data_IF_339579867212
#
_entry.id   IF_339579867212
#
_cell.length_a   1.000
_cell.length_b   1.000
_cell.length_c   1.000
_cell.angle_alpha   90.00
_cell.angle_beta   90.00
_cell.angle_gamma   90.00
#
_symmetry.space_group_name_H-M   'P 1'
#
loop_
_entity.id
_entity.type
_entity.pdbx_description
1 polymer ?
#
# COMPACT_ATOMS: atom_id res chain seq x y z
N UNK A 1 -13.75 19.40 -2.83
CA UNK A 1 -14.06 18.00 -3.52
C UNK A 1 -13.75 17.39 -2.24
N UNK A 2 -14.26 16.63 -1.92
CA UNK A 2 -14.48 15.30 -1.04
C UNK A 2 -13.50 14.44 -1.39
N UNK A 3 -13.87 13.74 -2.81
CA UNK A 3 -13.72 12.17 -3.40
C UNK A 3 -13.16 12.49 -4.62
N UNK A 4 -12.21 11.71 -4.99
CA UNK A 4 -11.58 11.66 -6.43
C UNK A 4 -12.14 10.32 -6.63
N UNK A 5 -12.30 10.40 -8.18
CA UNK A 5 -12.60 8.93 -8.68
C UNK A 5 -12.12 9.05 -10.06
N UNK A 6 -10.80 7.95 -10.55
CA UNK A 6 -10.89 7.59 -11.96
C UNK A 6 -11.28 5.98 -12.61
N UNK A 7 -11.04 6.21 -13.61
CA UNK A 7 -11.66 5.22 -14.62
C UNK A 7 -10.10 4.70 -15.06
N UNK A 8 -10.27 3.03 -15.12
CA UNK A 8 -9.26 2.23 -15.34
C UNK A 8 -9.76 0.92 -16.81
N UNK A 9 -9.11 0.86 -17.86
CA UNK A 9 -8.89 -0.62 -18.17
C UNK A 9 -7.90 -1.16 -18.27
N UNK A 10 -7.58 -2.46 -17.41
CA UNK A 10 -6.95 -3.22 -16.68
C UNK A 10 -6.35 -3.76 -18.16
N UNK A 11 -4.82 -3.63 -17.92
CA UNK A 11 -4.23 -3.81 -19.18
C UNK A 11 -3.12 -5.10 -18.75
N UNK A 12 -2.58 -5.64 -20.06
CA UNK A 12 -1.95 -6.90 -20.01
C UNK A 12 -0.70 -6.98 -18.86
N UNK A 13 0.21 -5.80 -19.56
CA UNK A 13 1.16 -5.77 -18.00
C UNK A 13 0.95 -5.84 -16.35
N UNK A 14 -0.45 -5.53 -16.69
CA UNK A 14 -0.71 -5.18 -14.79
C UNK A 14 -1.36 -6.25 -14.44
N UNK A 15 -1.45 -7.91 -15.27
CA UNK A 15 -2.01 -8.69 -15.38
C UNK A 15 -0.86 -9.75 -14.62
N UNK A 16 -1.24 -11.05 -14.32
CA UNK A 16 -0.58 -12.26 -14.19
C UNK A 16 -1.21 -13.16 -15.16
N UNK A 17 -0.24 -13.87 -14.94
CA UNK A 17 -0.46 -15.06 -15.98
C UNK A 17 -1.44 -16.14 -16.29
N UNK A 18 -2.67 -15.61 -14.91
CA UNK A 18 -3.61 -15.95 -14.54
C UNK A 18 -5.11 -14.78 -15.56
N UNK A 19 -4.61 -13.98 -16.13
CA UNK A 19 -5.41 -13.01 -16.26
C UNK A 19 -5.91 -11.74 -15.34
N UNK A 20 -5.29 -11.94 -13.64
CA UNK A 20 -5.81 -11.20 -12.93
C UNK A 20 -5.08 -10.34 -12.72
N UNK A 21 -5.48 -8.87 -12.30
CA UNK A 21 -4.83 -8.20 -11.55
C UNK A 21 -3.79 -8.50 -10.37
N UNK A 22 -2.18 -7.91 -11.02
CA UNK A 22 -1.72 -7.90 -9.94
C UNK A 22 -1.32 -7.13 -8.74
N UNK A 23 -1.36 -7.72 -7.40
CA UNK A 23 -1.46 -7.10 -6.37
C UNK A 23 -0.91 -5.68 -6.05
N UNK A 24 0.48 -5.47 -6.54
CA UNK A 24 1.33 -4.29 -7.16
C UNK A 24 0.57 -3.37 -8.05
N UNK A 25 0.04 -3.86 -8.73
CA UNK A 25 -0.79 -2.77 -9.89
C UNK A 25 -1.89 -1.99 -8.66
N UNK A 26 -2.39 -2.98 -7.99
CA UNK A 26 -3.51 -2.44 -7.44
C UNK A 26 -3.14 -1.44 -6.11
N UNK A 27 -1.85 -1.29 -5.78
CA UNK A 27 -1.43 -0.12 -4.61
C UNK A 27 -0.50 0.66 -5.42
N UNK A 28 0.23 0.49 -6.87
CA UNK A 28 0.69 1.36 -7.62
C UNK A 28 -0.79 2.42 -8.00
N UNK A 29 -1.97 2.58 -8.11
CA UNK A 29 -3.25 3.02 -8.43
C UNK A 29 -3.44 3.63 -7.17
N UNK A 30 -3.47 3.16 -6.36
CA UNK A 30 -3.99 3.54 -4.95
C UNK A 30 -2.72 4.94 -4.83
N UNK A 31 -1.70 4.64 -4.74
CA UNK A 31 -0.87 5.58 -4.23
C UNK A 31 -1.09 6.61 -5.24
N UNK A 32 -1.39 6.65 -6.41
CA UNK A 32 -1.21 7.31 -7.69
C UNK A 32 -2.20 8.01 -7.20
N UNK A 33 -3.89 7.75 -7.30
CA UNK A 33 -4.80 8.21 -6.94
C UNK A 33 -4.73 9.10 -5.37
N UNK A 34 -4.32 8.62 -4.47
CA UNK A 34 -3.87 9.83 -3.28
C UNK A 34 -3.54 10.32 -3.58
N UNK A 35 -1.89 10.48 -4.19
CA UNK A 35 -1.22 11.78 -4.32
C UNK A 35 -1.67 12.57 -5.15
N UNK A 36 -2.23 12.71 -6.55
CA UNK A 36 -3.22 13.11 -6.77
C UNK A 36 -4.55 14.03 -6.35
N UNK A 37 -5.10 13.45 -5.88
CA UNK A 37 -6.30 14.31 -4.90
C UNK A 37 -5.69 14.80 -3.61
N UNK A 38 -4.34 14.46 -2.93
CA UNK A 38 -3.93 15.27 -1.76
C UNK A 38 -3.60 16.69 -2.31
N UNK A 39 -3.00 16.52 -3.62
CA UNK A 39 -2.53 17.92 -4.66
C UNK A 39 -3.62 18.82 -4.89
N UNK A 40 -4.60 18.08 -5.14
CA UNK A 40 -6.12 18.57 -5.52
C UNK A 40 -6.50 19.82 -4.22
N UNK A 41 -6.00 18.89 -3.03
CA UNK A 41 -6.32 19.15 -1.67
C UNK A 41 -5.64 20.39 -0.88
N UNK A 42 -4.64 20.56 -1.86
CA UNK A 42 -3.93 21.57 -1.19
C UNK A 42 -2.40 20.79 -0.32
N UNK A 43 -3.02 19.70 0.28
CA UNK A 43 -1.91 18.93 1.22
C UNK A 43 -1.13 18.04 0.74
N UNK A 44 -0.98 17.87 -0.98
CA UNK A 44 -0.16 17.28 -1.42
C UNK A 44 1.27 17.33 -1.43
N UNK A 45 2.38 16.74 -2.40
CA UNK A 45 3.62 16.41 -2.45
C UNK A 45 4.20 18.01 -2.87
N UNK A 46 3.78 19.12 -3.68
CA UNK A 46 4.58 20.54 -3.87
C UNK A 46 4.10 21.18 -2.79
N UNK A 47 3.03 21.23 -1.99
CA UNK A 47 2.97 22.05 -0.88
C UNK A 47 3.94 21.37 0.10
N UNK A 48 3.83 20.09 0.62
CA UNK A 48 4.73 19.22 1.45
C UNK A 48 6.46 19.77 1.61
N UNK A 49 6.62 19.92 0.00
CA UNK A 49 7.99 20.68 -0.10
C UNK A 49 8.12 22.49 0.32
N UNK A 50 7.48 22.58 -0.36
CA UNK A 50 7.32 24.08 0.68
C UNK A 50 7.13 24.39 1.72
N UNK A 51 6.50 23.71 2.68
CA UNK A 51 6.38 23.35 4.30
C UNK A 51 7.88 22.09 4.73
N UNK A 52 8.49 22.03 4.22
CA UNK A 52 9.40 21.24 4.16
C UNK A 52 8.88 19.61 5.01
N UNK A 53 8.45 19.47 4.74
CA UNK A 53 7.58 17.68 5.09
C UNK A 53 7.16 17.32 4.35
N UNK A 54 6.70 15.65 4.16
CA UNK A 54 6.50 14.91 3.50
C UNK A 54 5.53 13.66 4.14
N UNK A 55 4.36 13.22 3.36
CA UNK A 55 3.66 12.41 3.98
C UNK A 55 4.18 10.90 3.74
N UNK A 56 4.53 10.05 4.34
CA UNK A 56 4.31 8.56 4.72
C UNK A 56 3.79 7.73 4.80
N UNK A 57 3.42 6.72 3.72
CA UNK A 57 2.66 5.48 4.24
C UNK A 57 2.91 4.91 5.43
N UNK A 58 2.23 4.42 6.11
CA UNK A 58 2.31 3.44 7.37
C UNK A 58 2.01 2.19 7.34
N UNK A 59 0.53 2.59 6.76
CA UNK A 59 -0.23 0.91 6.74
C UNK A 59 -1.00 0.76 5.50
N UNK A 60 -1.15 -0.40 5.23
CA UNK A 60 -2.71 -0.67 4.71
C UNK A 60 -3.18 -1.23 5.17
N UNK A 61 -4.92 -1.34 5.38
CA UNK A 61 -5.82 -2.61 4.65
C UNK A 61 -6.53 -2.63 3.66
N UNK A 62 -6.45 -3.56 3.64
CA UNK A 62 -7.46 -4.14 2.03
C UNK A 62 -8.54 -5.40 2.02
N UNK A 63 -9.56 -5.27 1.86
CA UNK A 63 -10.62 -6.25 1.44
C UNK A 63 -10.83 -6.56 -0.10
N UNK A 64 -10.38 -7.87 -0.31
CA UNK A 64 -10.55 -8.40 -1.74
C UNK A 64 -12.11 -9.11 -2.24
N UNK A 65 -13.09 -8.92 -2.46
CA UNK A 65 -14.27 -9.58 -3.08
C UNK A 65 -14.01 -10.25 -3.63
N UNK A 66 -12.81 -9.59 -5.24
CA UNK A 66 -12.70 -9.85 -6.66
C UNK A 66 -11.79 -9.05 -7.31
N UNK A 67 -10.77 -9.85 -7.21
CA UNK A 67 -9.39 -9.18 -8.25
C UNK A 67 -9.95 -8.79 -9.82
N UNK A 68 -10.27 -7.45 -10.24
CA UNK A 68 -9.79 -7.51 -11.46
C UNK A 68 -9.34 -8.36 -12.74
N UNK A 69 -9.49 -8.39 -13.73
CA UNK A 69 -9.30 -9.13 -15.01
C UNK A 69 -8.53 -8.20 -16.12
N UNK A 70 -7.58 -8.73 -16.83
CA UNK A 70 -7.55 -8.10 -18.17
C UNK A 70 -8.53 -7.66 -18.88
N UNK A 71 -8.70 -6.66 -19.70
CA UNK A 71 -9.91 -5.88 -19.99
C UNK A 71 -11.36 -5.45 -18.94
N UNK A 72 -11.13 -5.46 -17.85
CA UNK A 72 -11.91 -5.25 -17.10
C UNK A 72 -12.20 -3.77 -16.88
N UNK A 73 -13.14 -2.98 -16.63
CA UNK A 73 -13.23 -1.65 -16.66
C UNK A 73 -13.64 -1.29 -15.30
N UNK A 74 -12.85 -0.35 -14.31
CA UNK A 74 -12.86 -0.67 -13.25
C UNK A 74 -13.01 1.21 -12.86
N UNK A 75 -13.42 1.57 -11.57
CA UNK A 75 -13.64 2.90 -11.26
C UNK A 75 -12.91 2.95 -9.67
N UNK A 76 -11.64 3.29 -9.28
CA UNK A 76 -11.02 3.79 -8.15
C UNK A 76 -11.74 4.95 -7.58
N UNK A 77 -12.02 4.98 -6.22
CA UNK A 77 -12.65 5.99 -5.85
C UNK A 77 -11.13 6.28 -4.38
N UNK A 78 -10.97 7.31 -3.98
CA UNK A 78 -10.35 8.04 -2.83
C UNK A 78 -10.89 9.00 -1.95
N UNK A 79 -10.99 9.14 -0.74
CA UNK A 79 -11.06 10.12 0.08
C UNK A 79 -10.46 9.84 1.37
N UNK A 80 -9.95 11.32 2.08
CA UNK A 80 -9.56 11.32 3.57
C UNK A 80 -10.82 11.28 4.14
N UNK A 81 -10.68 10.67 5.14
CA UNK A 81 -11.89 10.30 6.33
C UNK A 81 -11.47 10.93 7.49
N UNK A 82 -10.56 11.11 7.83
CA UNK A 82 -9.69 11.51 8.95
C UNK A 82 -8.38 12.04 9.22
N UNK A 83 -8.47 13.43 9.96
CA UNK A 83 -6.70 13.88 10.63
C UNK A 83 -6.73 13.90 11.76
N UNK A 84 -5.42 13.43 12.71
CA UNK A 84 -5.57 12.88 13.93
C UNK A 84 -4.33 13.22 14.02
N UNK A 85 -3.51 14.58 14.65
CA UNK A 85 -2.38 14.11 15.25
C UNK A 85 -1.41 14.56 14.08
N UNK A 86 -0.60 13.65 13.57
CA UNK A 86 0.54 13.70 12.81
C UNK A 86 -0.20 12.56 11.70
N UNK A 87 -0.84 12.14 11.82
CA UNK A 87 -1.48 11.15 11.28
C UNK A 87 -3.53 11.55 10.08
N UNK A 88 -2.87 11.36 8.77
CA UNK A 88 -4.05 11.02 8.01
C UNK A 88 -4.70 9.84 7.64
N UNK A 89 -5.84 9.55 7.67
CA UNK A 89 -6.35 8.47 7.03
C UNK A 89 -6.96 8.48 6.08
N UNK A 90 -7.02 7.47 4.51
CA UNK A 90 -7.44 7.87 3.26
C UNK A 90 -8.13 6.14 3.02
N UNK A 91 -9.27 6.39 2.61
CA UNK A 91 -10.13 5.20 1.69
C UNK A 91 -9.74 5.12 0.75
N UNK A 92 -10.61 3.80 0.40
CA UNK A 92 -10.15 3.43 -1.36
C UNK A 92 -11.69 2.79 -1.15
N UNK A 93 -12.35 2.31 -2.72
CA UNK A 93 -13.15 1.67 -3.07
C UNK A 93 -12.84 0.94 -4.63
N UNK A 94 -13.13 0.18 -4.87
CA UNK A 94 -12.67 -0.33 -6.30
C UNK A 94 -14.13 -0.61 -6.95
N UNK A 95 -14.89 -0.28 -7.96
CA UNK A 95 -16.02 -0.46 -8.31
C UNK A 95 -16.27 -1.07 -9.93
N UNK A 96 -16.83 -2.62 -10.04
CA UNK A 96 -16.58 -2.71 -11.75
C UNK A 96 -17.66 -1.10 -12.38
N UNK A 97 -17.61 -1.99 -13.67
CA UNK A 97 -18.73 -1.27 -14.61
C UNK A 97 -20.05 -1.39 -14.69
N UNK A 98 -20.61 -2.17 -13.56
CA UNK A 98 -22.06 -1.66 -13.18
C UNK A 98 -22.19 -1.11 -11.64
N UNK A 99 -21.18 -1.03 -11.32
CA UNK A 99 -21.29 -0.25 -9.42
C UNK A 99 -21.29 -0.99 -8.79
N UNK A 100 -20.44 -2.41 -8.76
CA UNK A 100 -20.58 -2.92 -7.97
C UNK A 100 -19.50 -2.59 -7.46
N UNK A 101 -18.85 -2.95 -5.84
CA UNK A 101 -17.51 -2.54 -5.24
C UNK A 101 -17.21 -4.18 -5.18
N UNK A 102 -15.70 -4.38 -6.00
CA UNK A 102 -14.78 -5.44 -5.95
C UNK A 102 -13.85 -5.41 -4.24
N UNK A 103 -13.48 -4.16 -4.39
CA UNK A 103 -12.47 -3.96 -3.21
C UNK A 103 -12.60 -2.73 -2.51
N UNK A 104 -11.87 -3.03 -1.20
CA UNK A 104 -12.24 -1.53 -0.10
C UNK A 104 -10.85 -1.67 0.56
N UNK A 105 -10.19 -0.61 0.87
CA UNK A 105 -9.17 -0.66 1.51
C UNK A 105 -9.19 0.77 2.20
N UNK A 106 -8.04 1.03 3.34
CA UNK A 106 -8.18 1.93 3.90
C UNK A 106 -6.66 2.20 3.83
N UNK A 107 -6.07 3.44 4.44
CA UNK A 107 -4.32 3.80 4.40
C UNK A 107 -4.15 4.72 5.33
N UNK A 108 -3.25 4.28 6.19
CA UNK A 108 -2.88 5.26 7.13
C UNK A 108 -1.29 6.41 6.27
N UNK A 109 -1.24 7.34 6.91
CA UNK A 109 -0.67 8.56 6.16
C UNK A 109 0.16 8.77 7.44
N UNK A 110 1.38 9.68 7.76
CA UNK A 110 2.41 10.07 8.94
C UNK A 110 3.02 11.13 8.14
N UNK A 111 2.58 12.85 9.04
CA UNK A 111 3.18 13.63 8.39
C UNK A 111 4.31 14.01 8.90
N UNK A 112 5.42 14.01 8.13
CA UNK A 112 6.88 14.08 8.74
C UNK A 112 7.27 15.57 8.56
N UNK A 113 8.67 15.80 9.16
CA UNK A 113 9.66 17.19 8.84
C UNK A 113 10.30 16.28 8.66
N UNK A 114 11.11 17.04 7.43
CA UNK A 114 12.57 16.77 6.29
C UNK A 114 13.66 16.62 7.34
N UNK A 115 13.88 17.87 8.42
CA UNK A 115 14.68 18.46 8.46
C UNK A 115 15.32 17.28 9.91
N UNK A 116 14.50 17.21 10.50
CA UNK A 116 14.46 15.64 11.87
C UNK A 116 13.82 14.68 12.04
N UNK A 117 13.27 14.66 10.66
CA UNK A 117 12.16 13.16 10.26
C UNK A 117 11.32 12.54 11.64
N UNK A 118 10.28 14.05 12.22
CA UNK A 118 9.64 13.95 13.49
C UNK A 118 8.74 14.12 12.92
N UNK A 119 7.16 13.43 13.09
CA UNK A 119 6.04 13.53 13.10
C UNK A 119 5.89 14.85 13.33
N UNK A 120 4.94 15.63 12.73
CA UNK A 120 3.86 16.95 12.87
C UNK A 120 2.78 16.79 13.06
N UNK A 121 2.00 17.86 13.75
CA UNK A 121 0.64 17.64 13.95
C UNK A 121 -0.01 18.40 12.51
N UNK A 122 -0.85 17.65 11.76
CA UNK A 122 -1.34 17.75 10.07
C UNK A 122 -1.85 19.17 10.55
N UNK A 123 -2.48 19.38 11.28
CA UNK A 123 -3.55 21.08 11.27
C UNK A 123 -2.67 22.02 11.37
N UNK A 124 -1.27 21.94 12.15
CA UNK A 124 -0.35 23.05 12.52
C UNK A 124 0.15 23.41 11.12
N UNK A 125 0.56 22.45 9.78
CA UNK A 125 0.97 22.55 8.98
C UNK A 125 0.22 23.05 7.46
N UNK A 126 -1.55 22.64 7.69
CA UNK A 126 -2.07 22.50 6.51
C UNK A 126 -3.51 23.35 7.33
N UNK A 127 -4.45 24.22 6.40
CA UNK A 127 -5.66 24.52 6.34
C UNK A 127 -6.66 23.52 6.29
N UNK A 128 -6.73 22.48 6.86
CA UNK A 128 -7.45 21.61 7.03
C UNK A 128 -9.14 21.88 6.92
N UNK A 129 -9.42 23.08 7.33
CA UNK A 129 -10.77 23.53 7.86
C UNK A 129 -11.07 23.70 6.11
N UNK A 130 -10.71 23.67 5.24
CA UNK A 130 -10.98 23.28 3.78
C UNK A 130 -11.20 21.95 2.99
N UNK A 131 -11.09 21.38 3.46
CA UNK A 131 -10.67 19.85 3.49
C UNK A 131 -12.15 19.17 4.05
N UNK A 132 -12.97 18.77 2.63
CA UNK A 132 -14.25 17.83 3.36
C UNK A 132 -13.79 16.15 3.06
N UNK A 133 -14.18 16.00 4.70
CA UNK A 133 -13.76 14.41 5.31
C UNK A 133 -15.28 13.57 4.88
N UNK A 134 -15.04 12.66 4.61
CA UNK A 134 -15.93 11.79 3.94
C UNK A 134 -16.75 11.04 5.18
N UNK A 135 -17.10 10.20 5.46
CA UNK A 135 -17.43 8.61 6.48
C UNK A 135 -16.64 7.78 6.39
N UNK A 136 -16.17 7.77 7.47
CA UNK A 136 -15.21 6.31 7.42
C UNK A 136 -15.85 5.28 7.20
N UNK A 137 -15.31 4.26 6.47
CA UNK A 137 -15.42 2.77 6.47
C UNK A 137 -15.29 1.86 7.50
N UNK A 138 -14.58 2.48 8.45
CA UNK A 138 -14.58 1.58 9.60
C UNK A 138 -13.48 0.18 9.52
N UNK A 139 -12.85 0.41 8.63
CA UNK A 139 -12.41 -0.50 8.47
C UNK A 139 -10.64 -0.91 9.22
N UNK A 140 -10.42 -1.25 10.03
CA UNK A 140 -9.39 -1.25 11.68
C UNK A 140 -8.14 -1.13 10.40
N UNK A 141 -7.26 -0.35 11.41
CA UNK A 141 -5.89 -0.99 10.65
C UNK A 141 -5.05 -1.06 12.11
N UNK A 142 -4.65 -2.09 12.78
CA UNK A 142 -4.49 -3.03 13.36
C UNK A 142 -3.16 -2.85 13.60
N UNK A 143 -2.01 -2.90 14.70
CA UNK A 143 -1.11 -2.94 14.68
C UNK A 143 -0.19 -4.56 14.39
N UNK A 144 -0.09 -4.98 13.18
CA UNK A 144 0.96 -6.11 13.28
C UNK A 144 1.87 -6.69 13.92
N UNK A 145 1.98 -8.09 15.10
CA UNK A 145 2.70 -8.46 15.63
C UNK A 145 4.04 -8.83 15.14
N UNK A 146 4.99 -9.55 15.90
CA UNK A 146 5.97 -10.05 15.45
C UNK A 146 5.96 -11.54 15.07
N UNK A 147 6.31 -11.99 13.79
CA UNK A 147 6.15 -13.20 13.49
C UNK A 147 7.30 -14.13 14.48
N UNK A 148 7.10 -15.14 15.14
CA UNK A 148 8.14 -15.69 16.22
C UNK A 148 8.75 -16.69 15.29
N UNK A 149 8.39 -17.28 14.13
CA UNK A 149 9.05 -18.53 13.38
C UNK A 149 8.50 -18.21 12.21
N UNK A 150 9.45 -18.63 10.95
CA UNK A 150 8.95 -18.82 9.35
C UNK A 150 9.66 -19.83 9.21
N UNK A 151 9.06 -20.67 7.97
CA UNK A 151 9.13 -21.82 7.08
C UNK A 151 9.82 -21.18 5.63
N UNK A 152 10.17 -20.35 5.64
CA UNK A 152 10.37 -19.90 4.24
C UNK A 152 11.41 -18.66 4.39
N UNK A 153 12.22 -18.79 3.77
CA UNK A 153 12.90 -17.61 3.32
C UNK A 153 13.84 -17.25 1.87
N UNK A 154 13.84 -16.22 1.29
CA UNK A 154 14.32 -16.19 0.00
C UNK A 154 15.02 -14.59 -0.04
N UNK A 155 16.11 -14.67 -0.49
CA UNK A 155 16.97 -13.26 -0.87
C UNK A 155 16.51 -12.80 -1.98
N UNK A 156 15.97 -11.48 -2.04
CA UNK A 156 15.58 -10.65 -3.63
C UNK A 156 16.71 -9.72 -3.58
N UNK A 157 17.01 -9.76 -4.90
CA UNK A 157 17.59 -8.26 -5.42
C UNK A 157 17.01 -7.26 -5.65
N UNK A 158 17.30 -5.93 -5.55
CA UNK A 158 16.60 -4.38 -5.40
C UNK A 158 17.34 -3.98 -6.75
N UNK A 159 16.33 -3.82 -8.01
CA UNK A 159 16.62 -3.05 -8.96
C UNK A 159 16.73 -1.66 -8.85
N UNK A 160 17.05 -1.10 -9.99
CA UNK A 160 16.43 0.43 -10.40
C UNK A 160 14.86 0.81 -10.34
N UNK A 161 14.35 -0.40 -10.98
CA UNK A 161 13.08 -0.30 -11.58
C UNK A 161 11.96 -0.12 -10.61
N UNK A 162 12.84 -0.60 -9.14
CA UNK A 162 12.12 -0.61 -8.10
C UNK A 162 11.92 1.13 -6.89
N UNK A 163 12.51 1.42 -7.71
CA UNK A 163 13.06 2.88 -6.94
C UNK A 163 11.64 4.08 -7.44
N UNK A 164 11.16 4.59 -6.53
CA UNK A 164 9.97 5.80 -6.90
C UNK A 164 11.03 7.39 -7.07
N UNK A 165 9.77 8.02 -7.28
CA UNK A 165 10.59 9.45 -7.23
C UNK A 165 11.19 10.47 -6.04
N UNK A 166 10.93 9.10 -4.61
CA UNK A 166 11.51 10.01 -3.39
C UNK A 166 13.04 9.14 -2.88
N UNK A 167 13.34 8.59 -3.97
CA UNK A 167 14.99 7.65 -3.88
C UNK A 167 14.75 6.16 -2.94
N UNK A 168 13.25 5.91 -2.77
CA UNK A 168 13.24 4.52 -1.69
C UNK A 168 12.60 3.44 -2.92
N UNK A 169 12.32 2.48 -2.21
CA UNK A 169 11.99 1.16 -2.77
C UNK A 169 10.15 1.41 -2.75
N UNK A 170 10.22 1.64 -4.06
CA UNK A 170 8.15 1.89 -4.24
C UNK A 170 7.33 1.01 -2.99
N UNK A 171 6.75 0.60 -2.44
CA UNK A 171 6.04 0.51 -1.34
C UNK A 171 5.00 -0.42 -1.90
N UNK A 172 4.49 -0.84 -3.42
CA UNK A 172 4.31 -1.75 -4.06
C UNK A 172 5.11 -2.97 -4.61
N UNK A 173 6.07 -2.45 -4.18
CA UNK A 173 7.01 -3.96 -4.51
C UNK A 173 7.02 -4.73 -3.33
N UNK A 174 7.41 -4.13 -2.39
CA UNK A 174 6.67 -5.28 -1.04
C UNK A 174 6.04 -5.91 -1.28
N UNK A 175 4.85 -5.84 -1.89
CA UNK A 175 3.71 -6.61 -2.14
C UNK A 175 4.18 -7.17 -3.30
N UNK A 176 4.76 -6.90 -3.96
CA UNK A 176 5.28 -7.87 -5.40
C UNK A 176 5.97 -8.89 -4.63
N UNK A 177 6.91 -8.33 -3.85
CA UNK A 177 7.81 -9.51 -3.31
C UNK A 177 6.84 -10.84 -2.24
N UNK A 178 5.76 -10.38 -1.76
CA UNK A 178 5.00 -11.12 -1.06
C UNK A 178 4.26 -12.59 -2.38
N UNK A 179 3.63 -11.28 -3.26
CA UNK A 179 2.49 -12.52 -3.97
C UNK A 179 4.21 -12.93 -5.01
N UNK A 180 5.10 -12.72 -5.17
CA UNK A 180 5.94 -14.03 -5.77
C UNK A 180 6.30 -14.69 -4.24
N UNK A 181 6.61 -14.66 -3.67
CA UNK A 181 7.01 -16.06 -2.46
C UNK A 181 5.79 -16.99 -2.46
N UNK A 182 4.55 -15.96 -2.37
CA UNK A 182 3.31 -17.06 -2.49
C UNK A 182 3.34 -17.76 -3.73
N UNK A 183 3.48 -17.53 -4.74
CA UNK A 183 3.32 -18.17 -6.12
C UNK A 183 4.38 -19.35 -6.39
N UNK A 184 5.42 -18.69 -5.46
CA UNK A 184 6.69 -19.96 -5.26
C UNK A 184 6.09 -20.84 -4.42
N UNK A 185 5.67 -20.71 -3.61
CA UNK A 185 5.44 -21.94 -2.66
C UNK A 185 4.20 -22.82 -2.74
N UNK A 186 3.06 -21.73 -3.19
CA UNK A 186 2.05 -23.03 -3.70
C UNK A 186 1.72 -23.41 -5.09
N UNK A 187 2.61 -22.88 -5.92
CA UNK A 187 2.85 -23.11 -7.17
C UNK A 187 1.52 -23.64 -8.31
N UNK A 188 0.11 -22.67 -7.71
CA UNK A 188 -1.10 -22.68 -8.67
C UNK A 188 -2.07 -21.24 -8.18
N UNK A 189 -2.86 -21.34 -9.05
CA UNK A 189 -3.20 -20.08 -8.78
C UNK A 189 -3.88 -19.75 -7.30
N UNK A 190 -3.90 -18.84 -7.04
CA UNK A 190 -4.52 -18.14 -5.57
C UNK A 190 -5.22 -17.13 -5.65
N UNK A 191 -6.34 -16.89 -4.73
CA UNK A 191 -7.29 -15.71 -4.68
C UNK A 191 -7.16 -15.03 -2.98
N UNK A 192 -6.79 -13.91 -3.28
CA UNK A 192 -6.24 -13.17 -2.15
C UNK A 192 -7.72 -12.58 -1.98
N UNK A 193 -8.06 -12.73 -0.15
CA UNK A 193 -9.56 -12.00 0.38
C UNK A 193 -8.87 -10.85 1.03
N UNK A 194 -7.54 -10.69 1.90
CA UNK A 194 -7.31 -9.89 2.55
C UNK A 194 -5.93 -9.10 2.68
N UNK A 195 -5.12 -8.00 2.81
CA UNK A 195 -4.10 -7.68 2.59
C UNK A 195 -4.01 -6.74 4.07
N UNK A 196 -2.89 -7.18 4.77
CA UNK A 196 -2.83 -6.08 5.91
C UNK A 196 -1.34 -5.54 5.64
N UNK A 197 -0.72 -4.35 5.78
CA UNK A 197 0.57 -4.28 5.57
C UNK A 197 1.17 -2.82 6.58
N UNK A 198 1.99 -3.34 7.30
CA UNK A 198 3.25 -2.14 8.04
C UNK A 198 4.40 -1.99 7.64
N UNK A 199 4.03 -0.51 7.10
CA UNK A 199 5.86 -0.03 6.51
C UNK A 199 6.10 0.79 7.89
N UNK A 200 7.73 -0.15 8.12
CA UNK A 200 8.33 0.14 8.90
C UNK A 200 9.91 1.21 8.63
N UNK A 201 10.02 1.15 7.90
CA UNK A 201 11.74 1.87 7.09
C UNK A 201 11.55 1.74 5.45
N UNK A 202 11.74 2.43 5.14
CA UNK A 202 12.01 2.47 3.85
C UNK A 202 13.65 2.10 3.42
N UNK A 203 13.34 1.23 2.26
CA UNK A 203 14.74 0.44 1.53
C UNK A 203 14.81 1.51 0.63
N UNK A 204 16.56 1.56 0.58
CA UNK A 204 17.16 1.90 -0.62
C UNK A 204 17.91 1.28 -1.50
N UNK A 205 17.58 1.98 -3.03
CA UNK A 205 18.94 0.77 -3.77
C UNK A 205 20.09 0.78 -3.17
N UNK A 206 20.79 1.40 -2.76
CA UNK A 206 22.03 0.72 -2.11
C UNK A 206 22.07 -0.48 -0.70
N UNK A 207 20.73 -0.89 -0.61
CA UNK A 207 20.82 -2.13 0.19
C UNK A 207 20.90 -3.20 -0.67
N UNK A 208 21.20 -3.13 -2.23
CA UNK A 208 21.53 -4.27 -3.28
C UNK A 208 19.92 -5.30 -2.99
N UNK A 209 20.03 -6.21 -1.37
CA UNK A 209 19.04 -6.80 -1.29
C UNK A 209 18.06 -7.32 -0.79
N UNK A 210 17.19 -7.24 -0.35
CA UNK A 210 15.99 -7.86 0.71
C UNK A 210 16.19 -9.53 0.90
N UNK A 211 15.66 -9.93 2.37
CA UNK A 211 15.48 -10.95 3.09
C UNK A 211 13.83 -11.35 2.88
N UNK A 212 13.72 -11.50 1.87
CA UNK A 212 11.99 -11.81 2.66
C UNK A 212 12.01 -13.24 2.92
N UNK A 213 11.27 -13.06 4.51
CA UNK A 213 11.04 -14.06 5.49
C UNK A 213 9.35 -14.36 4.97
N UNK A 214 8.58 -15.80 5.11
CA UNK A 214 7.46 -15.78 4.96
C UNK A 214 6.66 -17.00 5.83
N UNK A 215 5.63 -16.90 7.15
CA UNK A 215 5.52 -17.95 7.31
C UNK A 215 3.99 -18.47 6.93
N UNK A 216 3.68 -19.83 6.26
CA UNK A 216 2.81 -20.21 5.68
C UNK A 216 2.09 -20.99 6.67
N UNK A 217 0.52 -20.62 7.21
CA UNK A 217 -0.27 -21.62 8.23
C UNK A 217 -1.88 -21.76 7.31
N UNK A 218 -2.10 -22.77 6.68
CA UNK A 218 -3.31 -22.73 6.10
C UNK A 218 -3.72 -21.75 5.05
N UNK A 219 -4.28 -21.10 4.98
CA UNK A 219 -4.93 -19.62 4.34
C UNK A 219 -3.80 -18.30 5.02
N UNK A 220 -3.55 -17.74 6.05
CA UNK A 220 -3.02 -16.82 6.45
C UNK A 220 -1.69 -17.60 6.00
N UNK A 221 -0.84 -15.94 5.60
CA UNK A 221 0.19 -16.07 5.05
C UNK A 221 0.93 -15.05 5.86
N UNK A 222 2.00 -14.95 6.46
CA UNK A 222 2.69 -13.60 7.39
C UNK A 222 4.11 -13.39 6.60
N UNK A 223 4.22 -12.52 6.43
CA UNK A 223 5.52 -12.00 5.81
C UNK A 223 6.13 -10.93 6.38
N UNK A 224 7.74 -10.93 6.60
CA UNK A 224 8.34 -9.79 6.76
C UNK A 224 9.35 -9.47 6.19
N UNK A 225 9.71 -8.50 5.39
CA UNK A 225 10.88 -8.03 4.63
C UNK A 225 11.65 -7.60 5.31
N UNK A 226 12.92 -7.81 5.87
CA UNK A 226 13.84 -7.15 6.30
C UNK A 226 15.31 -6.75 5.39
N UNK A 227 16.64 -6.23 5.83
CA UNK A 227 17.16 -5.94 5.49
C UNK A 227 18.10 -7.38 5.33
N UNK A 228 19.06 -7.19 4.52
CA UNK A 228 19.64 -9.10 4.46
C UNK A 228 20.48 -9.63 5.27
N UNK A 229 20.70 -8.58 6.60
CA UNK A 229 21.68 -9.43 7.85
C UNK A 229 20.64 -9.65 8.43
N UNK A 230 19.14 -9.22 8.43
CA UNK A 230 17.84 -8.78 9.45
C UNK A 230 18.34 -7.64 10.26
N UNK A 231 18.81 -6.96 9.97
CA UNK A 231 18.78 -6.00 11.28
C UNK A 231 17.86 -5.01 11.22
N UNK A 232 17.27 -4.83 10.20
CA UNK A 232 16.14 -3.68 10.13
C UNK A 232 14.77 -4.26 9.20
N UNK A 233 13.78 -4.70 9.89
CA UNK A 233 12.89 -4.76 9.14
C UNK A 233 11.98 -3.08 8.63
N UNK A 234 11.60 -3.35 6.97
CA UNK A 234 11.02 -2.58 6.03
C UNK A 234 9.75 -2.07 6.09
N UNK A 235 9.52 -3.68 5.93
CA UNK A 235 7.86 -4.31 5.95
C UNK A 235 7.44 -5.62 7.05
N UNK A 236 6.10 -5.16 7.29
CA UNK A 236 5.51 -7.10 7.40
C UNK A 236 4.21 -6.99 6.86
N UNK A 237 3.77 -7.71 6.32
CA UNK A 237 2.81 -8.41 5.50
C UNK A 237 1.91 -9.41 5.77
N UNK A 238 0.62 -9.41 6.02
CA UNK A 238 -0.22 -10.49 5.83
C UNK A 238 -1.12 -10.71 5.14
N UNK A 239 -1.47 -11.78 4.81
CA UNK A 239 -2.22 -11.75 3.31
C UNK A 239 -3.14 -13.02 3.29
N UNK A 240 -4.68 -12.94 3.52
CA UNK A 240 -5.18 -13.90 3.38
C UNK A 240 -5.98 -14.60 2.60
N UNK A 241 -5.78 -15.80 2.27
CA UNK A 241 -5.98 -16.62 0.71
C UNK A 241 -7.53 -16.95 0.76
N UNK A 242 -8.26 -16.93 0.17
CA UNK A 242 -9.89 -17.36 -0.12
C UNK A 242 -9.87 -18.69 -0.03
N UNK A 243 -11.12 -19.75 0.35
CA UNK A 243 -11.27 -20.72 0.28
C UNK A 243 -11.14 -21.62 -0.85
#
# INVERSE_FOLDING_TARGET
MSKLQEKFEIKTYQCNEFGKMKLRHLFDCFQELASDHADRLGVGYEECLKKNCAWVCAKYHVIIDKLPKFKDKITIETYPSKFVGPTGIREFKVFDDNGNILIKGVSQWVLIGLERLRPLIVQNIFDCSKIELEESMEIPLDKMGSVESYNFEEMKDLRYDDVDVNHHINNAIYISLCEDALFENLKQEFDVSEISVDFKKSAVLSDKKVLVKSLFVDKNCDFTITKDDSSVDFARINIKLKP
#
